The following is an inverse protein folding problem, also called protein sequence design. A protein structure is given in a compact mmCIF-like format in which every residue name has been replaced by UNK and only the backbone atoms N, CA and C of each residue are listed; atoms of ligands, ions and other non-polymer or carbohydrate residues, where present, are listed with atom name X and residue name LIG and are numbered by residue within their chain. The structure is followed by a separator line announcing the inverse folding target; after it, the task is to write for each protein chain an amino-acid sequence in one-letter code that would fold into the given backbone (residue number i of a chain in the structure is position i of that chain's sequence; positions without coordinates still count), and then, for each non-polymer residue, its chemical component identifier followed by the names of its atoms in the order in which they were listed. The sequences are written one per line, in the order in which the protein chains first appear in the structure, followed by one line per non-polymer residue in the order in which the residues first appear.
data_IF_097450888406
#
_entry.id   IF_097450888406
#
_cell.length_a   1.000
_cell.length_b   1.000
_cell.length_c   1.000
_cell.angle_alpha   90.00
_cell.angle_beta   90.00
_cell.angle_gamma   90.00
#
_symmetry.space_group_name_H-M   'P 1'
#
loop_
_entity.id
_entity.type
_entity.pdbx_description
1 polymer ?
#
# COMPACT_ATOMS: atom_id res chain seq x y z
N UNK A 1 9.86 -21.42 -26.39
CA UNK A 1 10.55 -20.55 -26.48
C UNK A 1 10.46 -20.20 -28.25
N UNK A 2 10.80 -21.20 -29.09
CA UNK A 2 11.12 -20.74 -30.82
C UNK A 2 9.47 -20.66 -31.45
N UNK A 3 8.18 -21.28 -30.48
CA UNK A 3 7.06 -20.95 -31.19
C UNK A 3 6.70 -19.75 -30.76
N UNK A 4 6.58 -19.56 -29.72
CA UNK A 4 6.69 -17.81 -28.63
C UNK A 4 7.32 -17.45 -29.77
N UNK A 5 8.12 -16.69 -29.92
CA UNK A 5 9.44 -15.98 -30.82
C UNK A 5 8.46 -15.28 -32.75
N UNK A 6 7.61 -16.14 -32.78
CA UNK A 6 6.85 -15.85 -34.34
C UNK A 6 5.93 -15.12 -33.57
N UNK A 7 5.35 -14.79 -32.38
CA UNK A 7 3.98 -14.17 -32.06
C UNK A 7 4.69 -13.06 -31.36
N UNK A 8 5.94 -13.16 -30.57
CA UNK A 8 5.99 -12.26 -29.43
C UNK A 8 7.08 -11.81 -29.80
N UNK A 9 7.55 -10.34 -29.75
CA UNK A 9 9.23 -9.82 -30.20
C UNK A 9 9.19 -9.29 -28.43
N UNK A 10 8.05 -8.81 -27.96
CA UNK A 10 8.78 -8.49 -26.46
C UNK A 10 8.42 -9.18 -25.20
N UNK A 11 9.21 -9.32 -23.93
CA UNK A 11 9.15 -10.30 -22.90
C UNK A 11 9.02 -9.24 -21.48
N UNK A 12 8.09 -9.38 -20.76
CA UNK A 12 8.57 -8.24 -19.70
C UNK A 12 8.41 -9.35 -18.25
N UNK A 13 9.33 -9.27 -17.44
CA UNK A 13 9.49 -9.96 -16.14
C UNK A 13 9.01 -8.87 -15.22
N UNK A 14 8.28 -8.37 -14.21
CA UNK A 14 7.95 -8.10 -13.54
C UNK A 14 8.45 -8.85 -11.94
N UNK A 15 9.33 -8.19 -10.94
CA UNK A 15 9.65 -8.84 -9.71
C UNK A 15 10.48 -10.04 -9.85
N UNK A 16 11.95 -9.84 -10.34
CA UNK A 16 12.37 -10.90 -11.03
C UNK A 16 13.48 -11.36 -9.82
N UNK A 17 12.83 -12.64 -9.24
CA UNK A 17 13.32 -13.06 -8.06
C UNK A 17 13.75 -14.40 -8.34
N UNK A 18 14.91 -15.39 -7.24
CA UNK A 18 14.83 -16.64 -7.16
C UNK A 18 15.18 -16.80 -5.94
N UNK A 19 14.16 -18.03 -5.26
CA UNK A 19 14.51 -18.65 -4.19
C UNK A 19 14.98 -20.30 -4.01
N UNK A 20 14.62 -20.92 -5.13
CA UNK A 20 15.10 -22.18 -5.62
C UNK A 20 16.29 -22.89 -6.62
N UNK A 21 15.82 -23.64 -6.16
CA UNK A 21 17.35 -24.43 -7.72
C UNK A 21 16.76 -24.42 -8.90
N UNK A 22 15.45 -24.99 -8.71
CA UNK A 22 14.27 -25.72 -9.87
C UNK A 22 14.07 -24.86 -10.69
N UNK A 23 14.11 -23.29 -9.99
CA UNK A 23 13.89 -22.05 -10.78
C UNK A 23 14.98 -21.46 -11.57
N UNK A 24 15.90 -21.62 -11.33
CA UNK A 24 17.33 -20.92 -11.22
C UNK A 24 17.67 -22.13 -12.39
N UNK A 25 17.76 -23.29 -12.68
CA UNK A 25 17.20 -23.87 -13.73
C UNK A 25 16.72 -23.79 -14.81
N UNK A 26 15.78 -23.54 -15.00
CA UNK A 26 14.55 -23.80 -15.62
C UNK A 26 14.38 -21.95 -16.15
N UNK A 27 14.77 -21.12 -15.67
CA UNK A 27 15.11 -19.63 -15.97
C UNK A 27 16.66 -19.66 -16.97
N UNK A 28 17.56 -20.39 -16.09
CA UNK A 28 18.77 -20.34 -17.17
C UNK A 28 18.35 -20.71 -18.66
N UNK A 29 17.36 -21.81 -18.81
CA UNK A 29 17.52 -22.70 -19.67
C UNK A 29 16.11 -21.19 -20.85
N UNK A 30 15.49 -20.46 -20.28
CA UNK A 30 14.72 -19.16 -20.99
C UNK A 30 15.25 -18.74 -21.59
N UNK A 31 16.13 -17.94 -20.46
CA UNK A 31 16.87 -17.45 -21.15
C UNK A 31 18.14 -17.17 -22.29
N UNK A 32 18.51 -18.48 -22.22
CA UNK A 32 19.80 -18.79 -23.27
C UNK A 32 18.46 -18.90 -24.38
N UNK A 33 17.23 -19.33 -24.30
CA UNK A 33 16.27 -19.15 -25.85
C UNK A 33 15.74 -17.46 -25.90
N UNK A 34 15.57 -16.84 -24.97
CA UNK A 34 15.56 -15.34 -25.29
C UNK A 34 16.01 -14.52 -26.21
N UNK A 35 17.53 -15.07 -25.66
CA UNK A 35 18.22 -14.19 -26.39
C UNK A 35 19.33 -14.56 -27.50
N UNK A 36 18.91 -16.19 -27.67
CA UNK A 36 19.22 -17.02 -28.97
C UNK A 36 18.07 -16.38 -29.95
N UNK A 37 16.58 -16.18 -29.93
CA UNK A 37 15.76 -15.62 -30.57
C UNK A 37 15.88 -14.60 -31.20
N UNK A 38 16.62 -13.76 -30.17
CA UNK A 38 16.45 -12.13 -30.40
C UNK A 38 15.27 -11.50 -29.65
N UNK A 39 14.40 -12.54 -28.59
CA UNK A 39 13.18 -11.70 -28.40
C UNK A 39 13.39 -10.22 -26.92
N UNK A 40 13.11 -9.32 -27.38
CA UNK A 40 13.21 -8.10 -26.86
C UNK A 40 13.02 -8.53 -25.05
N UNK A 41 13.69 -8.15 -24.14
CA UNK A 41 13.56 -8.72 -22.79
C UNK A 41 13.68 -7.56 -22.01
N UNK A 42 12.86 -7.04 -21.16
CA UNK A 42 12.60 -6.35 -20.07
C UNK A 42 12.43 -7.02 -18.63
N UNK A 43 13.18 -6.54 -17.47
CA UNK A 43 13.09 -7.34 -16.46
C UNK A 43 13.58 -6.04 -15.41
N UNK A 44 12.43 -6.17 -14.41
CA UNK A 44 12.11 -5.55 -13.06
C UNK A 44 13.21 -6.46 -11.97
N UNK A 45 13.79 -5.72 -11.09
CA UNK A 45 14.25 -6.45 -9.52
C UNK A 45 14.65 -5.69 -8.72
N UNK A 46 14.42 -5.94 -7.54
CA UNK A 46 14.78 -5.33 -6.37
C UNK A 46 16.69 -5.41 -6.14
N UNK A 47 16.85 -6.51 -6.81
CA UNK A 47 18.45 -6.86 -6.93
C UNK A 47 19.21 -7.09 -8.01
N UNK A 48 21.03 -6.30 -7.52
CA UNK A 48 21.54 -6.46 -8.92
C UNK A 48 21.67 -7.77 -8.93
N UNK A 49 21.67 -7.89 -10.95
CA UNK A 49 21.91 -9.11 -11.75
C UNK A 49 23.22 -10.18 -11.26
N UNK A 50 23.69 -9.33 -10.28
CA UNK A 50 24.95 -10.21 -9.23
C UNK A 50 24.69 -10.85 -7.87
N UNK A 51 23.61 -10.16 -7.23
CA UNK A 51 22.98 -10.73 -6.28
C UNK A 51 21.45 -11.54 -6.55
N UNK A 52 21.39 -12.40 -7.84
CA UNK A 52 20.27 -12.82 -8.29
C UNK A 52 20.85 -14.28 -7.76
N UNK A 53 20.06 -14.92 -6.52
CA UNK A 53 20.34 -16.36 -5.71
C UNK A 53 21.37 -16.73 -5.38
N UNK A 54 21.53 -15.14 -4.56
CA UNK A 54 22.74 -15.01 -3.54
C UNK A 54 22.50 -15.91 -2.44
N UNK A 55 23.46 -16.74 -2.20
CA UNK A 55 23.58 -17.70 -0.86
C UNK A 55 22.40 -18.91 -1.39
N UNK A 56 22.26 -19.51 -2.42
CA UNK A 56 21.35 -20.27 -2.87
C UNK A 56 22.18 -21.73 -3.16
N UNK A 57 21.72 -22.81 -3.48
CA UNK A 57 22.03 -23.92 -3.31
C UNK A 57 22.42 -24.34 -4.26
N UNK A 58 23.54 -24.77 -4.92
CA UNK A 58 24.78 -24.73 -5.96
C UNK A 58 24.17 -23.83 -7.24
N UNK A 59 24.56 -22.39 -6.42
CA UNK A 59 24.42 -21.55 -7.05
C UNK A 59 25.76 -20.66 -8.48
N UNK A 60 26.57 -22.42 -8.54
CA UNK A 60 27.45 -22.20 -9.25
C UNK A 60 26.68 -21.96 -10.88
N UNK A 61 26.22 -22.88 -10.83
CA UNK A 61 24.69 -23.23 -12.01
C UNK A 61 24.23 -22.51 -12.20
N UNK A 62 24.14 -21.17 -11.73
CA UNK A 62 23.47 -20.51 -11.97
C UNK A 62 23.98 -18.80 -12.86
N UNK A 63 25.53 -19.24 -12.24
CA UNK A 63 26.18 -18.05 -12.45
C UNK A 63 26.24 -17.71 -14.04
N UNK A 64 26.41 -18.59 -14.71
CA UNK A 64 26.13 -18.82 -16.63
C UNK A 64 24.97 -17.58 -17.23
N UNK A 65 23.58 -18.11 -16.23
CA UNK A 65 22.69 -17.15 -16.50
C UNK A 65 22.69 -15.72 -15.95
N UNK A 66 23.26 -15.24 -15.04
CA UNK A 66 23.52 -13.84 -14.45
C UNK A 66 24.51 -13.63 -15.61
N UNK A 67 25.87 -14.05 -16.11
CA UNK A 67 26.31 -13.25 -17.23
C UNK A 67 26.09 -13.73 -18.56
N UNK A 68 24.56 -14.21 -18.59
CA UNK A 68 24.12 -13.72 -19.90
C UNK A 68 23.08 -12.96 -19.65
N UNK A 69 22.79 -12.40 -18.71
CA UNK A 69 22.00 -11.51 -18.63
C UNK A 69 22.96 -9.44 -18.00
N UNK A 70 23.91 -9.92 -18.01
CA UNK A 70 25.03 -8.65 -17.75
C UNK A 70 25.90 -8.72 -19.39
N UNK A 71 25.36 -9.77 -20.01
CA UNK A 71 25.82 -9.42 -21.60
C UNK A 71 25.55 -8.83 -22.38
N UNK A 72 23.90 -9.63 -22.49
CA UNK A 72 22.44 -9.22 -23.23
C UNK A 72 22.20 -7.62 -23.04
N UNK A 73 21.80 -7.73 -21.70
CA UNK A 73 20.94 -6.71 -21.22
C UNK A 73 21.40 -5.46 -20.96
N UNK A 74 20.70 -4.06 -21.00
CA UNK A 74 21.22 -2.66 -20.52
C UNK A 74 20.75 -2.98 -19.30
N UNK A 75 21.67 -2.89 -17.57
CA UNK A 75 21.55 -2.70 -16.30
C UNK A 75 21.22 -0.92 -16.29
N UNK A 76 19.74 -0.91 -15.88
CA UNK A 76 19.47 0.38 -15.22
C UNK A 76 19.57 0.31 -14.17
N UNK A 77 20.47 0.69 -13.44
CA UNK A 77 20.29 1.16 -12.08
C UNK A 77 19.25 1.91 -11.79
N UNK A 78 17.43 1.86 -11.39
CA UNK A 78 17.00 2.84 -10.96
C UNK A 78 17.35 3.67 -9.52
N UNK A 79 18.71 4.75 -9.41
CA UNK A 79 18.99 5.25 -8.61
C UNK A 79 17.98 5.26 -7.08
N UNK A 80 18.64 4.99 -5.62
CA UNK A 80 17.68 5.62 -4.79
C UNK A 80 17.18 7.01 -4.46
N UNK A 81 16.55 7.71 -5.83
CA UNK A 81 15.91 8.72 -5.67
C UNK A 81 14.60 8.51 -4.60
N UNK A 82 13.34 9.42 -5.01
CA UNK A 82 12.42 9.35 -4.20
C UNK A 82 11.65 7.80 -4.57
N UNK A 83 12.04 7.25 -3.42
CA UNK A 83 10.85 5.74 -3.47
C UNK A 83 9.59 6.46 -3.85
N UNK A 84 9.18 5.88 -5.09
CA UNK A 84 7.66 6.38 -5.09
C UNK A 84 6.86 5.39 -4.97
N UNK A 85 7.28 4.51 -3.96
CA UNK A 85 6.44 3.34 -2.81
C UNK A 85 6.59 4.41 -1.68
N UNK A 86 7.51 5.33 -1.18
CA UNK A 86 7.46 5.83 -0.18
C UNK A 86 6.33 7.42 -0.57
N UNK A 87 6.61 7.89 -1.58
CA UNK A 87 5.55 9.05 -2.05
C UNK A 87 4.36 8.77 -1.56
N UNK A 88 3.78 7.55 -2.29
CA UNK A 88 2.30 6.59 -1.90
C UNK A 88 2.70 6.01 -0.70
N UNK A 89 3.41 5.99 0.08
CA UNK A 89 3.53 5.31 2.01
C UNK A 89 4.64 6.40 2.16
N UNK A 90 3.95 7.61 2.13
CA UNK A 90 3.77 8.38 3.20
C UNK A 90 2.31 7.45 4.08
N UNK A 91 2.18 6.29 4.20
CA UNK A 91 1.74 5.93 5.63
C UNK A 91 2.94 6.31 6.47
N UNK A 92 2.14 7.34 7.49
CA UNK A 92 2.74 7.52 9.02
C UNK A 92 3.65 8.58 9.04
N UNK A 93 2.65 10.01 8.71
CA UNK A 93 2.76 11.51 9.67
C UNK A 93 2.58 12.37 8.98
N UNK A 94 1.41 13.09 9.24
CA UNK A 94 1.44 14.55 9.90
C UNK A 94 1.62 14.30 11.04
N UNK A 95 2.05 14.45 11.99
CA UNK A 95 1.68 15.15 13.52
C UNK A 95 1.70 16.33 13.38
N UNK A 96 0.03 16.72 13.36
CA UNK A 96 -0.59 18.05 13.28
C UNK A 96 -0.36 18.18 14.92
N UNK A 97 0.95 18.16 15.36
CA UNK A 97 1.12 19.40 16.44
C UNK A 97 1.64 20.63 15.72
N UNK A 98 0.38 21.15 16.41
CA UNK A 98 0.66 22.88 15.56
C UNK A 98 -0.94 22.97 14.80
N UNK A 99 -1.61 24.28 15.63
CA UNK A 99 -2.80 25.00 15.19
C UNK A 99 -2.89 24.58 13.72
N UNK A 100 -4.00 24.24 12.67
CA UNK A 100 -4.28 24.53 11.38
C UNK A 100 -4.13 23.16 11.20
N UNK A 101 -5.24 21.90 11.19
CA UNK A 101 -5.15 20.73 10.21
C UNK A 101 -4.75 21.74 8.81
N UNK A 102 -3.60 20.89 8.28
CA UNK A 102 -3.32 21.20 7.11
C UNK A 102 -3.57 20.31 5.89
N UNK A 103 -4.94 21.03 5.52
CA UNK A 103 -6.22 19.98 4.43
C UNK A 103 -4.48 20.28 3.01
N UNK A 104 -4.00 21.45 2.75
CA UNK A 104 -3.30 21.55 1.83
C UNK A 104 -2.45 20.19 1.71
N UNK A 105 -1.67 19.97 2.54
CA UNK A 105 -0.46 18.75 2.85
C UNK A 105 -1.45 17.31 2.80
N UNK A 106 -2.65 17.38 3.08
CA UNK A 106 -3.24 15.55 2.83
C UNK A 106 -3.56 16.27 1.39
N UNK A 107 -4.40 17.28 0.93
CA UNK A 107 -4.44 17.77 -0.58
C UNK A 107 -3.19 17.34 -1.69
N UNK A 108 -2.04 17.83 -0.68
CA UNK A 108 -0.84 17.47 -2.06
C UNK A 108 -0.22 15.93 -2.08
N UNK A 109 -0.66 15.58 -0.89
CA UNK A 109 -0.65 13.86 -0.59
C UNK A 109 -1.65 13.15 -1.77
N UNK A 110 -3.22 13.51 -1.38
CA UNK A 110 -4.05 13.21 -2.17
C UNK A 110 -3.54 12.93 -4.00
N UNK A 111 -3.08 14.42 -4.41
CA UNK A 111 -2.96 14.69 -5.60
C UNK A 111 -1.37 13.82 -5.86
N UNK A 112 -0.19 13.75 -5.33
CA UNK A 112 0.49 13.15 -5.86
C UNK A 112 0.04 11.25 -5.73
N UNK A 113 -0.49 10.61 -5.32
CA UNK A 113 -1.04 9.31 -5.67
C UNK A 113 -1.56 9.55 -6.93
N UNK A 114 -3.13 10.61 -6.79
CA UNK A 114 -3.99 10.21 -8.32
C UNK A 114 -3.81 10.95 -9.39
N UNK A 115 -2.57 12.00 -9.36
CA UNK A 115 -2.17 12.92 -10.35
C UNK A 115 -3.39 13.76 -10.68
N UNK A 116 -4.04 13.91 -11.31
CA UNK A 116 -5.21 14.58 -12.33
C UNK A 116 -6.43 14.18 -12.19
N UNK A 117 -6.36 12.89 -12.54
CA UNK A 117 -7.47 11.85 -12.36
C UNK A 117 -8.30 11.58 -10.66
N UNK A 118 -9.22 12.39 -10.53
CA UNK A 118 -10.05 12.39 -9.36
C UNK A 118 -11.21 13.92 -9.35
N UNK A 119 -12.21 13.13 -8.53
CA UNK A 119 -13.53 13.92 -8.50
C UNK A 119 -13.43 14.97 -7.54
N UNK A 120 -14.11 15.69 -6.85
CA UNK A 120 -14.02 16.60 -5.58
C UNK A 120 -15.62 16.38 -5.27
N UNK A 121 -15.73 16.25 -3.81
CA UNK A 121 -17.01 16.32 -3.51
C UNK A 121 -18.18 15.77 -4.26
N UNK A 122 -18.01 13.99 -4.51
CA UNK A 122 -18.49 13.79 -5.40
C UNK A 122 -19.12 12.17 -4.37
N UNK A 123 -20.52 12.09 -4.46
CA UNK A 123 -20.74 10.70 -3.59
C UNK A 123 -20.10 9.70 -4.19
N UNK A 124 -19.58 8.37 -3.83
CA UNK A 124 -19.44 7.25 -4.30
C UNK A 124 -20.50 6.48 -3.62
N UNK A 125 -21.32 5.58 -4.52
CA UNK A 125 -21.79 4.45 -3.99
C UNK A 125 -21.82 3.09 -4.20
N UNK A 126 -22.49 2.56 -2.52
CA UNK A 126 -21.41 1.71 -1.61
C UNK A 126 -23.14 0.66 -1.56
N UNK A 127 -23.35 -0.21 -2.50
CA UNK A 127 -24.65 -1.35 -2.17
C UNK A 127 -25.95 -0.26 -2.06
N UNK A 128 -26.02 0.32 -3.36
CA UNK A 128 -27.16 1.57 -3.10
C UNK A 128 -27.31 2.58 -2.46
N UNK A 129 -26.48 3.13 -1.50
CA UNK A 129 -26.17 4.62 -0.71
C UNK A 129 -24.96 4.82 -0.90
N UNK A 130 -25.55 6.14 -1.00
CA UNK A 130 -24.83 7.14 -1.48
C UNK A 130 -23.52 7.57 -0.27
N UNK A 131 -22.37 7.87 -0.17
CA UNK A 131 -21.53 8.09 0.67
C UNK A 131 -20.56 9.19 0.40
N UNK A 132 -20.56 10.62 0.94
CA UNK A 132 -19.94 12.02 0.29
C UNK A 132 -18.37 11.92 0.42
N UNK A 133 -17.67 11.95 -0.93
CA UNK A 133 -16.33 11.94 -0.65
C UNK A 133 -15.82 13.06 -0.85
N UNK A 134 -14.87 14.22 0.06
CA UNK A 134 -14.30 15.48 -0.31
C UNK A 134 -13.11 14.96 -1.50
N UNK A 135 -12.35 13.88 -2.01
CA UNK A 135 -12.04 13.42 -3.10
C UNK A 135 -11.41 12.08 -3.61
N UNK A 136 -11.91 11.86 -4.56
CA UNK A 136 -12.11 10.21 -5.23
C UNK A 136 -11.13 10.01 -6.58
N UNK A 137 -10.31 9.52 -6.24
CA UNK A 137 -9.39 9.20 -7.17
C UNK A 137 -10.11 7.33 -7.58
N UNK A 138 -9.30 7.06 -8.44
CA UNK A 138 -9.36 5.30 -8.95
C UNK A 138 -9.25 4.54 -7.78
N UNK A 139 -8.29 4.16 -6.60
CA UNK A 139 -7.94 3.63 -6.23
C UNK A 139 -7.92 4.27 -4.78
N UNK A 140 -8.07 5.56 -4.36
CA UNK A 140 -7.99 6.51 -2.97
C UNK A 140 -9.06 7.18 -3.35
N UNK A 141 -9.43 7.22 -1.54
CA UNK A 141 -10.52 7.90 -1.28
C UNK A 141 -10.26 8.77 -0.01
N UNK A 142 -10.82 10.17 -0.08
CA UNK A 142 -10.98 10.83 1.10
C UNK A 142 -11.75 11.38 1.28
N UNK A 143 -12.87 10.93 3.16
CA UNK A 143 -14.01 10.82 3.93
C UNK A 143 -13.50 11.98 4.79
N UNK A 144 -14.90 12.37 5.37
CA UNK A 144 -14.78 13.48 6.27
C UNK A 144 -15.41 12.38 7.21
N UNK A 145 -14.70 12.26 8.70
CA UNK A 145 -15.26 11.47 9.91
C UNK A 145 -16.51 10.71 9.59
N UNK A 146 -17.88 12.42 9.32
CA UNK A 146 -19.11 11.83 9.39
C UNK A 146 -19.92 11.42 8.38
N UNK A 147 -19.58 11.73 6.87
CA UNK A 147 -19.64 11.12 6.06
C UNK A 147 -19.35 9.55 6.34
N UNK A 148 -18.54 8.89 6.68
CA UNK A 148 -18.02 7.63 6.75
C UNK A 148 -18.66 6.97 7.92
N UNK A 149 -18.52 7.69 9.13
CA UNK A 149 -19.07 7.08 10.48
C UNK A 149 -20.59 7.66 11.46
N UNK A 150 -20.70 8.59 10.55
CA UNK A 150 -22.10 9.39 10.76
C UNK A 150 -23.51 9.21 10.77
N UNK A 151 -23.12 8.14 9.64
CA UNK A 151 -24.71 7.75 8.99
C UNK A 151 -25.08 6.12 9.39
N UNK A 152 -25.96 5.74 8.57
CA UNK A 152 -26.16 4.51 8.65
C UNK A 152 -25.71 3.55 7.81
N UNK A 153 -24.37 2.88 8.64
CA UNK A 153 -23.09 2.22 7.76
C UNK A 153 -23.31 0.68 8.67
N UNK A 154 -23.32 -0.51 7.80
CA UNK A 154 -22.97 -1.58 8.25
C UNK A 154 -21.73 -2.47 7.92
N UNK A 155 -21.02 -3.42 8.54
CA UNK A 155 -20.06 -3.82 8.05
C UNK A 155 -19.23 -4.31 7.06
N UNK A 156 -20.45 -4.60 6.31
CA UNK A 156 -20.62 -5.07 4.68
C UNK A 156 -20.20 -3.55 3.96
N UNK A 157 -20.59 -2.45 3.90
CA UNK A 157 -20.15 -1.62 3.17
C UNK A 157 -18.95 -1.22 3.38
N UNK A 158 -18.22 -1.20 4.50
CA UNK A 158 -16.77 -1.51 4.99
C UNK A 158 -15.72 -2.12 4.14
N UNK A 159 -16.53 -3.33 3.90
CA UNK A 159 -15.67 -4.49 3.32
C UNK A 159 -16.00 -4.03 1.63
N UNK A 160 -16.60 -3.37 1.13
CA UNK A 160 -17.05 -2.91 -0.31
C UNK A 160 -15.88 -1.77 -0.39
N UNK A 161 -15.93 -1.43 0.37
CA UNK A 161 -15.08 0.04 0.35
C UNK A 161 -13.33 -0.31 0.38
N UNK A 162 -13.45 -1.29 1.67
CA UNK A 162 -11.70 -1.49 1.22
C UNK A 162 -11.29 -2.42 0.22
N UNK A 163 -12.81 -3.08 -0.60
CA UNK A 163 -12.13 -3.49 -1.47
C UNK A 163 -11.61 -3.08 -2.91
N UNK A 164 -12.51 -1.64 -2.80
CA UNK A 164 -12.50 -0.20 -3.59
C UNK A 164 -11.05 0.17 -3.68
N UNK A 165 -10.73 0.82 -2.43
CA UNK A 165 -9.96 1.67 -2.18
C UNK A 165 -8.75 0.90 -1.67
N UNK A 166 -7.81 1.39 -1.78
CA UNK A 166 -6.13 0.75 -1.21
C UNK A 166 -5.96 1.91 -0.69
N UNK A 167 -6.12 2.72 -0.84
CA UNK A 167 -5.57 4.32 0.44
C UNK A 167 -7.03 4.79 0.47
N UNK A 168 -7.32 5.05 1.86
CA UNK A 168 -8.10 5.51 2.72
C UNK A 168 -7.61 6.99 3.77
N UNK A 169 -8.11 8.14 3.29
CA UNK A 169 -7.88 9.51 4.24
C UNK A 169 -9.57 9.47 4.73
N UNK A 170 -8.89 9.39 6.21
CA UNK A 170 -9.90 10.25 6.63
C UNK A 170 -9.85 11.43 7.93
N UNK A 171 -10.83 12.93 7.73
CA UNK A 171 -10.76 13.96 8.08
C UNK A 171 -10.79 14.18 9.06
N UNK A 172 -11.35 15.35 9.96
CA UNK A 172 -11.93 16.30 10.72
C UNK A 172 -12.67 14.99 12.10
N UNK A 173 -11.49 14.10 12.18
CA UNK A 173 -12.28 13.03 13.34
C UNK A 173 -12.58 14.10 14.73
N UNK A 174 -13.93 13.56 15.38
CA UNK A 174 -14.12 14.13 16.40
C UNK A 174 -14.17 13.19 17.75
N UNK A 175 -13.72 13.82 18.75
CA UNK A 175 -13.54 12.76 20.11
C UNK A 175 -15.04 12.10 20.04
N UNK A 176 -14.95 10.93 20.38
CA UNK A 176 -16.54 10.41 20.76
C UNK A 176 -16.62 9.96 21.69
N UNK A 177 -17.37 10.66 22.44
CA UNK A 177 -18.26 10.53 23.85
C UNK A 177 -19.43 9.52 23.94
N UNK A 178 -19.67 9.60 24.97
CA UNK A 178 -20.28 8.56 25.33
C UNK A 178 -21.90 8.67 24.38
N UNK A 179 -22.22 9.85 24.25
CA UNK A 179 -23.71 10.16 22.84
C UNK A 179 -22.62 9.88 21.54
N UNK A 180 -22.02 9.44 21.65
CA UNK A 180 -21.75 9.07 19.50
C UNK A 180 -21.44 7.59 19.78
N UNK A 181 -22.00 6.57 20.81
CA UNK A 181 -21.18 5.48 20.58
C UNK A 181 -21.30 4.40 19.37
N UNK A 182 -23.09 5.22 18.62
CA UNK A 182 -22.93 4.66 17.02
C UNK A 182 -21.52 4.78 16.25
N UNK A 183 -21.52 5.93 16.50
CA UNK A 183 -20.34 6.32 15.41
C UNK A 183 -19.03 5.32 15.84
N UNK A 184 -18.71 5.58 17.28
CA UNK A 184 -17.67 4.55 17.74
C UNK A 184 -17.89 3.18 17.39
N UNK A 185 -18.77 3.03 17.62
CA UNK A 185 -18.98 1.64 16.83
C UNK A 185 -18.65 0.82 15.24
N UNK A 186 -19.05 2.18 14.88
CA UNK A 186 -18.59 2.60 13.06
C UNK A 186 -17.38 2.60 12.67
N UNK A 187 -16.47 3.46 13.39
CA UNK A 187 -14.97 3.54 13.59
C UNK A 187 -14.47 2.18 14.01
N UNK A 188 -15.06 1.62 15.03
CA UNK A 188 -14.34 0.12 15.44
C UNK A 188 -14.39 -0.64 14.11
N UNK A 189 -15.67 -0.67 13.45
CA UNK A 189 -16.05 -1.80 12.82
C UNK A 189 -15.01 -1.45 11.20
N UNK A 190 -14.77 0.32 10.75
CA UNK A 190 -14.57 0.57 9.78
C UNK A 190 -12.87 0.48 9.88
N UNK A 191 -12.05 0.52 10.68
CA UNK A 191 -10.83 0.44 11.74
C UNK A 191 -10.63 -1.79 11.11
N UNK A 192 -11.23 -2.38 11.93
CA UNK A 192 -10.95 -3.79 11.91
C UNK A 192 -11.02 -4.28 10.45
N UNK A 193 -11.78 -3.77 9.36
CA UNK A 193 -12.02 -3.92 8.03
C UNK A 193 -10.85 -3.21 7.16
N UNK A 194 -10.05 -2.70 7.69
CA UNK A 194 -9.26 -1.74 6.70
C UNK A 194 -7.83 -2.25 7.29
N UNK A 195 -7.91 -2.63 8.28
CA UNK A 195 -6.84 -3.60 8.84
C UNK A 195 -6.60 -5.00 8.35
N UNK A 196 -7.77 -5.02 8.68
CA UNK A 196 -7.86 -7.09 7.89
C UNK A 196 -7.35 -7.10 6.51
N UNK A 197 -7.71 -5.68 5.90
CA UNK A 197 -7.80 -5.86 4.33
C UNK A 197 -5.66 -4.93 3.84
N UNK A 198 -5.67 -4.76 4.98
CA UNK A 198 -4.30 -4.11 4.47
C UNK A 198 -4.15 -2.62 4.02
N UNK A 199 -5.60 -1.90 4.17
CA UNK A 199 -5.55 -0.56 3.53
C UNK A 199 -4.59 0.02 4.41
N UNK A 200 -4.19 1.21 3.52
CA UNK A 200 -3.21 2.38 3.30
C UNK A 200 -4.01 3.33 4.22
N UNK A 201 -4.00 4.02 5.48
CA UNK A 201 -4.76 4.47 6.15
C UNK A 201 -4.50 5.85 6.63
N UNK A 202 -4.84 7.21 6.23
CA UNK A 202 -4.35 8.27 6.94
C UNK A 202 -5.64 8.84 7.91
N UNK A 203 -5.39 9.17 8.89
CA UNK A 203 -5.95 9.69 10.21
C UNK A 203 -5.70 11.02 10.26
N UNK A 204 -6.28 11.89 9.75
CA UNK A 204 -6.21 13.34 10.18
C UNK A 204 -6.93 13.97 11.21
N UNK A 205 -6.57 14.22 12.45
CA UNK A 205 -7.00 14.61 13.77
C UNK A 205 -6.65 15.70 14.20
N UNK A 206 -7.05 16.73 14.60
CA UNK A 206 -6.04 17.97 15.83
C UNK A 206 -6.49 17.40 17.14
N UNK A 207 -6.95 16.28 17.89
CA UNK A 207 -6.77 15.57 18.39
C UNK A 207 -6.30 14.42 18.85
N UNK A 208 -4.64 13.96 19.83
CA UNK A 208 -4.34 13.50 20.35
C UNK A 208 -5.28 11.92 20.21
N UNK A 209 -4.58 10.59 19.41
CA UNK A 209 -5.47 9.82 18.98
C UNK A 209 -5.66 8.67 19.99
N UNK A 210 -4.98 9.05 21.16
CA UNK A 210 -5.43 8.38 21.80
C UNK A 210 -6.68 8.48 22.91
N UNK A 211 -6.95 9.95 22.90
CA UNK A 211 -8.27 10.39 23.20
C UNK A 211 -9.48 10.41 22.23
N UNK A 212 -9.91 9.92 21.03
CA UNK A 212 -10.60 9.78 20.32
C UNK A 212 -11.72 9.04 20.80
N UNK A 213 -11.82 8.39 21.61
CA UNK A 213 -12.85 7.26 22.54
C UNK A 213 -13.09 7.97 23.73
N UNK A 214 -13.60 8.86 24.76
CA UNK A 214 -14.34 9.32 26.03
C UNK A 214 -15.24 8.80 26.70
N UNK A 215 -15.83 7.66 25.62
CA UNK A 215 -17.12 6.86 26.74
C UNK A 215 -16.46 5.66 27.37
N UNK A 216 -18.02 5.23 28.20
CA UNK A 216 -17.34 3.98 28.94
C UNK A 216 -17.49 2.14 28.05
N UNK A 217 -18.03 2.66 27.55
CA UNK A 217 -19.30 1.55 26.94
C UNK A 217 -18.26 0.24 25.68
N UNK A 218 -17.43 1.04 25.52
CA UNK A 218 -16.61 0.22 24.03
C UNK A 218 -14.84 0.88 24.52
N UNK A 219 -14.69 1.00 25.93
CA UNK A 219 -12.90 1.29 26.26
C UNK A 219 -12.45 -0.12 25.50
N UNK A 220 -12.87 -1.20 26.18
CA UNK A 220 -11.73 -2.34 25.78
C UNK A 220 -11.63 -2.45 24.11
N UNK A 221 -12.88 -2.17 23.38
CA UNK A 221 -12.91 -2.84 21.59
C UNK A 221 -11.88 -1.23 21.14
N UNK A 222 -11.81 0.19 22.05
CA UNK A 222 -10.43 1.06 22.21
C UNK A 222 -9.53 0.95 21.53
N UNK A 223 -9.28 0.48 23.10
CA UNK A 223 -8.02 -0.44 23.34
C UNK A 223 -7.34 -1.25 22.48
N UNK A 224 -8.14 -2.29 21.38
CA UNK A 224 -7.76 -3.21 20.39
C UNK A 224 -7.80 -2.17 19.48
N UNK A 225 -8.52 -1.65 18.94
CA UNK A 225 -8.44 -0.24 18.01
C UNK A 225 -7.61 0.30 17.65
N UNK A 226 -6.84 0.83 18.77
CA UNK A 226 -5.85 1.46 19.27
C UNK A 226 -4.30 0.69 18.61
N UNK A 227 -4.48 -0.30 19.01
CA UNK A 227 -3.52 -1.22 18.79
C UNK A 227 -2.97 -1.51 17.28
N UNK A 228 -4.47 -1.70 16.85
CA UNK A 228 -4.46 -1.87 15.21
C UNK A 228 -4.03 -0.70 14.67
N UNK A 229 -4.31 0.40 14.93
CA UNK A 229 -3.55 1.94 14.40
C UNK A 229 -2.23 2.01 14.55
N UNK A 230 -2.00 1.81 15.41
CA UNK A 230 -0.32 1.65 15.57
C UNK A 230 0.13 0.77 14.74
N UNK A 231 -0.08 -0.67 14.57
CA UNK A 231 0.34 -1.87 13.69
C UNK A 231 0.01 -1.20 12.52
N UNK A 232 -1.05 -0.68 11.84
CA UNK A 232 -0.93 0.04 10.50
C UNK A 232 0.00 1.20 10.34
N UNK A 233 0.01 2.15 11.53
CA UNK A 233 1.57 3.13 11.42
C UNK A 233 2.82 2.45 11.42
N UNK A 234 2.77 1.26 12.15
CA UNK A 234 3.96 0.73 12.13
C UNK A 234 4.32 -0.53 11.20
N UNK A 235 3.51 -0.64 10.49
CA UNK A 235 3.76 -1.38 9.15
C UNK A 235 5.31 -1.20 8.18
N UNK A 236 6.14 0.12 8.44
CA UNK A 236 7.18 0.29 8.28
C UNK A 236 8.58 -0.74 9.35
N UNK A 237 7.94 -0.83 10.44
CA UNK A 237 9.22 -1.81 11.32
C UNK A 237 9.15 -3.08 11.10
N UNK A 238 8.10 -3.72 10.12
CA UNK A 238 8.75 -5.27 9.55
C UNK A 238 10.30 -5.39 8.88
N UNK A 239 10.83 -3.71 8.50
CA UNK A 239 12.28 -4.07 7.87
C UNK A 239 13.29 -3.26 9.20
N UNK A 240 13.90 -4.34 9.96
CA UNK A 240 14.49 -4.07 10.18
C UNK A 240 15.54 -3.04 11.09
N UNK A 241 15.27 -3.03 12.32
CA UNK A 241 15.91 -2.80 13.20
C UNK A 241 15.47 -2.89 14.66
N UNK A 242 15.75 -3.33 15.50
CA UNK A 242 15.57 -3.46 17.32
C UNK A 242 16.66 -2.36 17.87
N UNK A 243 16.03 -1.25 18.08
CA UNK A 243 16.50 -0.41 19.54
C UNK A 243 15.64 0.56 19.35
N UNK A 244 14.76 0.87 20.49
CA UNK A 244 15.15 1.27 21.65
C UNK A 244 14.18 1.49 22.62
N UNK A 245 14.64 1.18 24.19
CA UNK A 245 14.18 0.70 25.29
C UNK A 245 13.08 2.33 25.65
N UNK A 246 12.19 1.81 27.10
CA UNK A 246 11.43 2.50 27.67
C UNK A 246 12.09 4.25 28.14
#
# INVERSE_FOLDING_TARGET
VKNIAKEVRVICFDEFYIEDIADAMILSKLLENIFKYKIYLVITSNCMPSELYKDGLQRDLFLPAIDSIKKNLIIINISQGVDYRQINNKSTQLPIENDDYDHKNLEKYFLSINGSNYKTNESIIIRGREIESLYCGDRTVWFDFLAICGYKRSKNDYIDIANKYKNIIISNIIEMNSEMENEARRFIALIDELYDQNINLILATNNDYKNLYQGEKLKSEFKRTYSRLIEMQDNDYSNGNKDINF
#
